data_IF_336695471376
#
_entry.id   IF_336695471376
#
_cell.length_a   1.000
_cell.length_b   1.000
_cell.length_c   1.000
_cell.angle_alpha   90.00
_cell.angle_beta   90.00
_cell.angle_gamma   90.00
#
_symmetry.space_group_name_H-M   'P 1'
#
loop_
_entity.id
_entity.type
_entity.pdbx_description
1 polymer ?
#
# COMPACT_ATOMS: atom_id res chain seq x y z
N UNK A 1 -7.82 -7.56 -10.25
CA UNK A 1 -8.95 -6.59 -9.43
C UNK A 1 -8.45 -6.52 -7.86
N UNK A 2 -8.69 -5.32 -7.34
CA UNK A 2 -8.35 -5.36 -6.13
C UNK A 2 -9.55 -5.92 -5.48
N UNK A 3 -9.35 -6.56 -4.50
CA UNK A 3 -11.02 -6.87 -3.74
C UNK A 3 -11.30 -6.04 -2.76
N UNK A 4 -12.48 -5.27 -3.12
CA UNK A 4 -13.10 -4.00 -2.92
C UNK A 4 -13.21 -3.99 -0.86
N UNK A 5 -13.54 -5.41 -0.24
CA UNK A 5 -14.09 -5.60 0.53
C UNK A 5 -13.00 -5.72 1.39
N UNK A 6 -11.59 -6.19 1.03
CA UNK A 6 -10.43 -6.21 1.60
C UNK A 6 -9.64 -4.70 1.72
N UNK A 7 -10.10 -3.75 1.03
CA UNK A 7 -8.99 -2.53 1.38
C UNK A 7 -9.98 -1.42 2.43
N UNK A 8 -11.63 -1.99 2.39
CA UNK A 8 -12.14 -1.42 3.25
C UNK A 8 -12.04 -1.99 4.69
N UNK A 9 -11.76 -3.11 4.63
CA UNK A 9 -11.49 -3.22 5.81
C UNK A 9 -9.72 -2.42 6.65
N UNK A 10 -9.04 -2.97 5.47
CA UNK A 10 -7.70 -2.19 5.41
C UNK A 10 -7.99 -0.94 6.37
N UNK A 11 -8.78 -0.13 5.48
CA UNK A 11 -9.08 1.56 5.83
C UNK A 11 -10.14 1.18 7.49
N UNK A 12 -10.62 0.34 7.52
CA UNK A 12 -11.21 0.56 9.07
C UNK A 12 -10.56 -0.04 9.76
N UNK A 13 -9.34 -0.29 9.62
CA UNK A 13 -7.98 -0.99 10.63
C UNK A 13 -7.20 0.83 10.70
N UNK A 14 -7.42 1.96 10.04
CA UNK A 14 -6.83 3.60 9.95
C UNK A 14 -5.79 3.05 8.65
N UNK A 15 -5.96 2.27 7.52
CA UNK A 15 -4.65 2.69 6.59
C UNK A 15 -5.58 3.67 5.85
N UNK A 16 -5.15 4.19 5.12
CA UNK A 16 -5.89 5.38 3.72
C UNK A 16 -5.97 4.48 3.28
N UNK A 17 -6.49 5.10 1.59
CA UNK A 17 -6.78 4.38 0.35
C UNK A 17 -5.10 3.58 -0.66
N UNK A 18 -3.95 4.74 -0.19
CA UNK A 18 -2.98 4.74 -1.23
C UNK A 18 -2.09 3.22 -0.27
N UNK A 19 -2.35 3.69 0.83
CA UNK A 19 -1.65 2.44 2.11
C UNK A 19 -2.20 1.25 1.85
N UNK A 20 -3.85 0.93 1.75
CA UNK A 20 -4.41 -0.07 1.63
C UNK A 20 -4.04 -1.06 0.52
N UNK A 21 -3.54 -0.03 -0.72
CA UNK A 21 -3.55 -0.61 -2.25
C UNK A 21 -2.14 -0.94 -2.10
N UNK A 22 -0.73 -0.45 -1.55
CA UNK A 22 0.55 -0.76 -1.25
C UNK A 22 0.54 -1.79 -0.99
N UNK A 23 -0.03 -1.92 0.46
CA UNK A 23 -0.09 -3.14 1.62
C UNK A 23 -0.90 -4.43 0.78
N UNK A 24 -2.25 -4.56 -0.10
CA UNK A 24 -2.53 -5.37 -0.86
C UNK A 24 -1.16 -5.57 -1.87
N UNK A 25 -0.70 -4.61 -2.66
CA UNK A 25 0.42 -5.15 -3.46
C UNK A 25 1.69 -5.51 -3.23
N UNK A 26 2.34 -5.60 -1.49
CA UNK A 26 3.39 -5.82 -0.89
C UNK A 26 3.01 -7.68 -0.66
N UNK A 27 1.48 -8.22 -0.06
CA UNK A 27 1.01 -9.04 0.02
C UNK A 27 1.23 -10.03 -0.95
N UNK A 28 0.41 -9.54 -2.52
CA UNK A 28 0.34 -10.35 -3.81
C UNK A 28 2.03 -10.46 -4.28
N UNK A 29 2.83 -9.70 -4.28
CA UNK A 29 4.48 -9.70 -4.87
C UNK A 29 5.63 -10.05 -3.92
N UNK A 30 5.22 -9.67 -2.56
CA UNK A 30 6.34 -9.57 -1.71
C UNK A 30 6.71 -8.36 -1.33
N UNK A 31 8.02 -8.39 -1.30
CA UNK A 31 9.40 -7.74 -1.08
C UNK A 31 9.40 -6.66 -2.55
N UNK A 32 9.16 -5.33 -2.34
CA UNK A 32 9.44 -4.37 -3.82
C UNK A 32 9.73 -3.38 -3.34
N UNK A 33 10.16 -2.83 -4.02
CA UNK A 33 11.25 -1.31 -4.18
C UNK A 33 9.58 -0.02 -4.35
N UNK A 34 9.59 1.03 -3.73
CA UNK A 34 9.13 1.82 -3.52
C UNK A 34 8.82 3.01 -5.28
N UNK A 35 9.95 1.96 -5.83
CA UNK A 35 9.67 2.21 -7.65
C UNK A 35 9.22 1.20 -8.26
N UNK A 36 8.83 0.10 -7.73
CA UNK A 36 7.99 -0.98 -8.26
C UNK A 36 6.89 -0.94 -7.34
N UNK A 37 6.28 -0.68 -6.13
CA UNK A 37 5.15 -0.51 -6.34
C UNK A 37 4.63 0.87 -6.23
N UNK A 38 4.92 1.99 -6.93
CA UNK A 38 4.71 3.27 -7.64
C UNK A 38 3.58 2.66 -9.25
N UNK A 39 4.91 1.61 -9.49
CA UNK A 39 4.23 0.99 -11.10
C UNK A 39 3.11 0.04 -10.73
N UNK A 40 3.25 -0.30 -9.64
CA UNK A 40 1.99 -1.77 -10.15
C UNK A 40 0.83 -1.23 -9.43
N UNK A 41 0.89 0.08 -8.26
CA UNK A 41 -0.36 0.17 -7.63
C UNK A 41 -0.89 1.88 -8.70
N UNK A 42 -0.36 2.30 -9.06
CA UNK A 42 -0.39 3.39 -10.04
C UNK A 42 -0.44 4.60 -9.68
N UNK A 43 0.25 4.95 -7.96
CA UNK A 43 0.57 5.56 -7.09
C UNK A 43 1.73 6.41 -7.59
N UNK A 44 2.01 7.92 -7.50
CA UNK A 44 2.99 8.60 -7.59
C UNK A 44 3.67 8.21 -6.92
N UNK A 45 5.57 8.20 -7.76
CA UNK A 45 6.35 7.48 -6.35
C UNK A 45 6.88 8.58 -5.29
N UNK A 46 6.68 9.96 -5.22
CA UNK A 46 6.15 10.31 -4.28
C UNK A 46 5.14 10.29 -3.05
N UNK A 47 4.07 9.77 -3.30
CA UNK A 47 3.12 9.20 -2.39
C UNK A 47 3.22 7.50 -2.09
N UNK A 48 4.07 6.88 -3.31
CA UNK A 48 4.13 5.55 -2.90
C UNK A 48 5.27 5.56 -1.52
N UNK A 49 6.58 6.65 -1.86
CA UNK A 49 7.41 6.50 -0.66
C UNK A 49 7.01 6.96 0.63
N UNK A 50 5.89 8.24 0.48
CA UNK A 50 5.14 8.88 2.02
C UNK A 50 4.43 7.76 2.90
N UNK A 51 3.67 6.91 2.01
CA UNK A 51 2.89 5.76 2.05
C UNK A 51 3.55 4.42 2.53
N UNK A 52 4.30 3.98 2.13
CA UNK A 52 5.30 3.31 2.31
C UNK A 52 5.97 3.27 3.93
N UNK A 53 6.69 5.03 3.98
CA UNK A 53 7.46 5.20 5.28
C UNK A 53 6.22 5.31 6.38
N UNK A 54 5.14 6.16 6.22
CA UNK A 54 3.84 6.00 7.09
C UNK A 54 3.26 4.41 7.41
N UNK A 55 3.32 3.13 6.40
CA UNK A 55 3.04 1.66 6.70
C UNK A 55 4.37 1.42 7.84
N UNK A 56 5.14 2.24 8.01
CA UNK A 56 6.23 1.25 8.37
C UNK A 56 6.25 2.06 9.86
N UNK A 57 5.69 2.94 9.78
CA UNK A 57 6.18 3.68 11.16
C UNK A 57 4.35 3.12 12.00
N UNK A 58 3.30 2.67 11.28
CA UNK A 58 2.38 1.26 11.80
C UNK A 58 2.47 0.12 12.10
N UNK A 59 3.58 -0.14 11.72
CA UNK A 59 4.16 -1.58 11.57
C UNK A 59 3.40 -2.34 10.60
N UNK A 60 3.15 -2.30 9.49
CA UNK A 60 2.42 -2.62 8.49
C UNK A 60 3.47 -2.84 7.44
N UNK A 61 4.63 -2.72 7.51
CA UNK A 61 5.70 -2.86 6.19
C UNK A 61 6.65 -3.06 6.87
#
# INVERSE_FOLDING_TARGET
MSNKAFLDNLRAFGLTGQEALIYEALLKHGTMTGYEVAKETGISRSNAYGSLSSLVDKGAA
#
